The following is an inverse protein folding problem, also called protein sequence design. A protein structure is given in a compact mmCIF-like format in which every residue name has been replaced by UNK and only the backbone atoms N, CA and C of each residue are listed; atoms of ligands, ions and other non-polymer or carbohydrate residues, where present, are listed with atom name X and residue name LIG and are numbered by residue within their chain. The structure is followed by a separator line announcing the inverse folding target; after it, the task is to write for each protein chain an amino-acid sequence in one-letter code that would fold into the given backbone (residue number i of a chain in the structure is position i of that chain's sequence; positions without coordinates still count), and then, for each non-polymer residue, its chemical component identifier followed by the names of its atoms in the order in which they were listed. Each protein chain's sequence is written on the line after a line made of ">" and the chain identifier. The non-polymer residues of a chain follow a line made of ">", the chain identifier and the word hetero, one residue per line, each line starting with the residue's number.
data_IF_638517405091
#
_entry.id   IF_638517405091
#
_cell.length_a   1.000
_cell.length_b   1.000
_cell.length_c   1.000
_cell.angle_alpha   90.00
_cell.angle_beta   90.00
_cell.angle_gamma   90.00
#
_symmetry.space_group_name_H-M   'P 1'
#
loop_
_entity.id
_entity.type
_entity.pdbx_description
1 polymer ?
#
# COMPACT_ATOMS: atom_id res chain seq x y z
N UNK A 1 -65.37 -2.14 -11.02
CA UNK A 1 -63.78 -2.07 -11.19
C UNK A 1 -63.32 -3.32 -10.82
N UNK A 2 -63.58 -3.97 -11.94
CA UNK A 2 -62.99 -5.37 -11.87
C UNK A 2 -61.77 -5.56 -12.31
N UNK A 3 -60.67 -5.99 -11.80
CA UNK A 3 -59.16 -6.39 -12.68
C UNK A 3 -59.07 -7.61 -12.33
N UNK A 4 -58.85 -8.39 -12.81
CA UNK A 4 -58.47 -9.71 -13.14
C UNK A 4 -58.23 -10.93 -11.74
N UNK A 5 -58.91 -11.98 -11.79
CA UNK A 5 -58.27 -13.16 -11.28
C UNK A 5 -57.56 -13.71 -12.44
N UNK A 6 -55.67 -13.53 -12.20
CA UNK A 6 -55.52 -15.12 -12.28
C UNK A 6 -54.91 -15.83 -11.34
N UNK A 7 -54.80 -16.92 -11.69
CA UNK A 7 -55.19 -17.98 -10.60
C UNK A 7 -53.05 -17.66 -10.11
N UNK A 8 -53.19 -16.80 -8.42
CA UNK A 8 -51.69 -16.63 -8.08
C UNK A 8 -51.65 -17.45 -7.10
N UNK A 9 -50.53 -18.03 -6.94
CA UNK A 9 -49.89 -18.78 -6.21
C UNK A 9 -49.90 -18.09 -4.79
N UNK A 10 -50.56 -18.64 -3.64
CA UNK A 10 -50.37 -18.02 -2.46
C UNK A 10 -49.49 -17.89 -2.51
N UNK A 11 -49.43 -16.74 -1.21
CA UNK A 11 -48.07 -16.10 -0.80
C UNK A 11 -47.24 -17.35 0.22
N UNK A 12 -48.09 -18.12 0.65
CA UNK A 12 -47.51 -19.47 1.07
C UNK A 12 -46.93 -20.22 0.60
N UNK A 13 -47.20 -20.54 -0.66
CA UNK A 13 -46.56 -21.40 -1.47
C UNK A 13 -45.32 -20.86 -2.41
N UNK A 14 -45.04 -19.68 -2.69
CA UNK A 14 -44.35 -18.96 -2.87
C UNK A 14 -43.35 -19.05 -2.21
N UNK A 15 -43.35 -18.70 -0.83
CA UNK A 15 -42.51 -18.53 0.27
C UNK A 15 -41.92 -20.08 0.74
N UNK A 16 -42.66 -21.14 0.62
CA UNK A 16 -42.34 -22.30 0.57
C UNK A 16 -41.50 -23.26 -0.82
N UNK A 17 -41.47 -22.04 -1.90
CA UNK A 17 -40.83 -22.80 -3.18
C UNK A 17 -39.49 -22.14 -3.05
N UNK A 18 -39.22 -20.76 -1.82
CA UNK A 18 -38.03 -20.19 -1.59
C UNK A 18 -37.13 -21.11 -0.49
N UNK A 19 -37.47 -22.16 -0.21
CA UNK A 19 -36.78 -22.87 0.38
C UNK A 19 -36.54 -22.22 1.88
N UNK A 20 -37.10 -21.29 2.70
CA UNK A 20 -36.96 -20.66 3.71
C UNK A 20 -38.07 -21.52 4.51
N UNK A 21 -37.68 -22.17 5.29
CA UNK A 21 -38.49 -23.01 7.27
C UNK A 21 -38.48 -21.68 7.30
N UNK A 22 -39.81 -20.59 7.46
CA UNK A 22 -39.80 -20.05 8.36
C UNK A 22 -41.08 -20.82 9.42
N UNK A 23 -39.95 -21.23 10.36
CA UNK A 23 -41.01 -21.86 11.75
C UNK A 23 -41.94 -20.29 12.68
N UNK A 24 -43.07 -20.76 12.64
CA UNK A 24 -44.07 -19.68 13.80
C UNK A 24 -43.64 -19.20 14.32
N UNK A 25 -42.16 -19.55 15.05
CA UNK A 25 -42.16 -18.68 16.37
C UNK A 25 -41.33 -17.60 16.83
N UNK A 26 -41.06 -16.95 15.38
CA UNK A 26 -41.11 -15.29 15.58
C UNK A 26 -42.41 -14.61 14.61
N UNK A 27 -43.04 -14.65 15.36
CA UNK A 27 -44.63 -14.14 15.04
C UNK A 27 -44.56 -12.22 15.88
N UNK A 28 -43.39 -11.81 15.73
CA UNK A 28 -43.28 -10.28 16.31
C UNK A 28 -42.49 -9.71 15.48
N UNK A 29 -41.59 -10.18 14.44
CA UNK A 29 -40.70 -9.24 13.49
C UNK A 29 -41.20 -9.14 12.71
N UNK A 30 -41.42 -7.32 12.07
CA UNK A 30 -41.85 -7.29 10.80
C UNK A 30 -40.92 -7.84 9.80
N UNK A 31 -41.18 -8.80 8.97
CA UNK A 31 -40.44 -9.75 7.67
C UNK A 31 -40.52 -8.54 6.86
N UNK A 32 -39.29 -7.66 6.34
CA UNK A 32 -39.02 -7.00 5.44
C UNK A 32 -38.16 -8.02 4.31
N UNK A 33 -39.23 -8.60 3.29
CA UNK A 33 -38.04 -9.33 1.94
C UNK A 33 -38.49 -8.15 0.82
N UNK A 34 -37.52 -8.20 0.32
CA UNK A 34 -37.32 -7.40 -0.99
C UNK A 34 -38.38 -7.79 -2.10
N UNK A 35 -39.25 -8.25 -2.41
CA UNK A 35 -40.32 -9.01 -3.63
C UNK A 35 -40.46 -7.78 -4.40
N UNK A 36 -40.43 -8.12 -5.63
CA UNK A 36 -40.65 -7.78 -7.38
C UNK A 36 -42.39 -8.17 -7.22
N UNK A 37 -42.80 -7.08 -7.46
CA UNK A 37 -44.47 -7.05 -8.24
C UNK A 37 -43.96 -7.06 -9.86
N UNK A 38 -44.63 -7.81 -10.38
CA UNK A 38 -44.49 -8.34 -11.86
C UNK A 38 -45.33 -8.10 -12.58
N UNK A 39 -45.58 -6.78 -13.40
CA UNK A 39 -47.03 -6.34 -14.39
C UNK A 39 -46.28 -6.23 -15.70
N UNK A 40 -46.68 -6.61 -16.73
CA UNK A 40 -46.06 -6.59 -18.28
C UNK A 40 -45.35 -5.05 -18.25
N UNK A 41 -46.14 -4.39 -18.01
CA UNK A 41 -45.53 -2.62 -17.74
C UNK A 41 -44.29 -2.22 -16.93
N UNK A 42 -44.72 -2.44 -15.50
CA UNK A 42 -43.86 -2.03 -14.32
C UNK A 42 -43.29 -3.44 -13.80
N UNK A 43 -42.33 -3.12 -13.40
CA UNK A 43 -41.04 -3.60 -12.10
C UNK A 43 -41.19 -2.92 -10.86
N UNK A 44 -41.81 -2.66 -9.86
CA UNK A 44 -41.10 -2.80 -8.78
C UNK A 44 -40.75 -3.26 -7.72
N UNK A 45 -39.62 -2.37 -7.40
CA UNK A 45 -38.91 -3.04 -6.21
C UNK A 45 -39.02 -2.04 -5.02
N UNK A 46 -39.35 -2.96 -3.74
CA UNK A 46 -39.66 -2.10 -2.43
C UNK A 46 -39.53 -3.10 -1.25
N UNK A 47 -40.04 -2.16 -0.23
CA UNK A 47 -40.02 -2.87 0.95
C UNK A 47 -41.19 -3.35 1.10
N UNK A 48 -41.81 -4.95 1.09
CA UNK A 48 -43.45 -4.98 1.59
C UNK A 48 -43.15 -5.34 2.54
N UNK A 49 -44.59 -4.58 3.51
CA UNK A 49 -44.65 -5.58 4.68
C UNK A 49 -45.79 -6.38 4.50
N UNK A 50 -46.20 -7.71 4.91
CA UNK A 50 -47.27 -8.15 5.08
C UNK A 50 -47.57 -8.28 6.20
N UNK A 51 -48.85 -8.08 6.32
CA UNK A 51 -49.56 -7.97 7.71
C UNK A 51 -50.46 -9.57 7.28
N UNK A 52 -50.24 -10.31 8.63
CA UNK A 52 -50.96 -11.54 8.72
C UNK A 52 -52.12 -11.58 9.26
N UNK A 53 -53.00 -10.19 9.78
CA UNK A 53 -54.10 -10.15 10.35
C UNK A 53 -55.08 -10.04 9.25
N UNK A 54 -54.73 -9.68 8.19
CA UNK A 54 -55.24 -9.57 6.83
C UNK A 54 -54.97 -9.70 6.05
N UNK A 55 -54.13 -10.85 5.40
CA UNK A 55 -53.35 -11.77 4.48
C UNK A 55 -52.93 -10.55 3.33
N UNK A 56 -52.68 -9.31 3.79
CA UNK A 56 -52.16 -8.35 2.84
C UNK A 56 -51.19 -8.26 2.30
N UNK A 57 -50.74 -7.65 1.63
CA UNK A 57 -49.56 -7.56 1.13
C UNK A 57 -49.22 -5.51 1.08
N UNK A 58 -48.41 -4.99 1.34
CA UNK A 58 -48.57 -3.27 1.65
C UNK A 58 -47.34 -2.85 0.96
N UNK A 59 -46.44 -2.40 0.24
CA UNK A 59 -45.72 -1.65 -0.24
C UNK A 59 -45.31 -0.39 0.43
N UNK A 60 -44.57 -0.03 1.47
CA UNK A 60 -44.52 1.60 1.72
C UNK A 60 -43.62 2.25 1.63
N UNK A 61 -42.45 1.88 0.49
CA UNK A 61 -41.53 2.43 -0.30
C UNK A 61 -40.82 1.67 -0.98
N UNK A 62 -41.30 2.11 -2.31
CA UNK A 62 -40.38 2.09 -3.53
C UNK A 62 -39.13 2.19 -3.53
N UNK A 63 -38.18 1.36 -3.12
CA UNK A 63 -36.90 1.25 -3.76
C UNK A 63 -36.56 1.85 -5.29
N UNK A 64 -37.22 1.48 -6.33
CA UNK A 64 -36.93 1.61 -7.80
C UNK A 64 -38.32 0.62 -8.57
N UNK A 65 -38.61 1.78 -9.36
CA UNK A 65 -39.58 1.39 -10.67
C UNK A 65 -39.17 1.28 -11.99
N UNK A 66 -39.07 0.22 -12.51
CA UNK A 66 -38.93 0.05 -13.98
C UNK A 66 -39.87 0.24 -14.37
N UNK A 67 -39.66 0.77 -15.77
CA UNK A 67 -40.67 0.87 -16.85
C UNK A 67 -40.69 0.08 -17.87
N UNK A 68 -40.95 -0.80 -18.29
CA UNK A 68 -41.08 -1.97 -19.67
C UNK A 68 -40.76 -3.09 -18.77
N UNK A 69 -41.11 -3.92 -17.74
CA UNK A 69 -40.77 -5.30 -17.29
C UNK A 69 -39.65 -5.37 -17.08
N UNK A 70 -39.65 -7.29 -17.51
CA UNK A 70 -38.86 -7.26 -16.77
C UNK A 70 -37.71 -7.65 -17.97
N UNK A 71 -38.18 -7.32 -19.09
CA UNK A 71 -37.28 -7.58 -20.61
C UNK A 71 -36.16 -5.93 -20.31
N UNK A 72 -36.79 -5.16 -20.39
CA UNK A 72 -35.99 -3.60 -20.20
C UNK A 72 -35.25 -3.92 -18.88
N UNK A 73 -35.86 -4.19 -17.79
CA UNK A 73 -34.51 -4.83 -16.85
C UNK A 73 -33.06 -5.76 -16.93
N UNK A 74 -33.59 -6.50 -17.69
CA UNK A 74 -32.54 -7.57 -18.45
C UNK A 74 -31.73 -6.83 -19.45
N UNK A 75 -32.36 -5.98 -20.48
CA UNK A 75 -31.34 -5.25 -20.81
C UNK A 75 -30.39 -3.98 -20.24
N UNK A 76 -31.45 -3.54 -19.18
CA UNK A 76 -30.41 -2.67 -18.55
C UNK A 76 -28.92 -3.77 -17.80
N UNK A 77 -29.62 -4.43 -17.04
CA UNK A 77 -28.78 -5.16 -16.74
C UNK A 77 -27.41 -5.92 -17.83
N UNK A 78 -27.84 -6.62 -19.06
CA UNK A 78 -26.87 -6.95 -19.89
C UNK A 78 -25.76 -5.72 -20.68
N UNK A 79 -26.61 -4.21 -20.98
CA UNK A 79 -25.86 -3.32 -21.55
C UNK A 79 -24.58 -2.96 -20.52
N UNK A 80 -24.97 -2.95 -19.08
CA UNK A 80 -23.84 -2.76 -17.98
C UNK A 80 -22.77 -3.38 -17.29
N UNK A 81 -23.05 -5.31 -18.02
CA UNK A 81 -22.41 -6.28 -18.00
C UNK A 81 -21.02 -6.02 -19.22
N UNK A 82 -21.97 -5.26 -20.36
CA UNK A 82 -20.60 -5.49 -21.55
C UNK A 82 -19.45 -4.23 -21.30
N UNK A 83 -20.18 -3.19 -20.46
CA UNK A 83 -19.23 -1.72 -20.34
C UNK A 83 -18.37 -1.75 -19.24
N UNK A 84 -18.59 -2.95 -18.16
CA UNK A 84 -17.94 -3.45 -17.21
C UNK A 84 -16.33 -4.23 -17.09
N UNK A 85 -16.67 -4.66 -18.62
CA UNK A 85 -15.58 -6.25 -19.30
C UNK A 85 -13.93 -4.91 -19.97
N UNK A 86 -14.68 -4.09 -20.14
CA UNK A 86 -13.15 -3.42 -20.55
C UNK A 86 -12.71 -2.64 -19.11
N UNK A 87 -13.45 -2.22 -18.35
CA UNK A 87 -12.65 -1.73 -16.91
C UNK A 87 -11.90 -2.72 -16.27
N UNK A 88 -12.19 -4.23 -16.29
CA UNK A 88 -11.32 -4.87 -15.56
C UNK A 88 -10.02 -5.39 -16.31
N UNK A 89 -10.11 -5.64 -17.60
CA UNK A 89 -8.96 -5.36 -18.38
C UNK A 89 -7.85 -4.41 -18.45
N UNK A 90 -8.23 -3.06 -18.27
CA UNK A 90 -7.70 -2.08 -18.02
C UNK A 90 -7.25 -2.21 -16.35
N UNK A 91 -7.72 -2.60 -15.62
CA UNK A 91 -7.22 -2.43 -13.81
C UNK A 91 -6.20 -3.66 -14.02
N UNK A 92 -6.08 -4.77 -15.06
CA UNK A 92 -5.61 -6.36 -14.77
C UNK A 92 -4.05 -5.84 -15.49
N UNK A 93 -4.45 -4.86 -16.58
CA UNK A 93 -2.73 -4.59 -17.00
C UNK A 93 -2.11 -3.16 -16.35
N UNK A 94 -2.75 -2.62 -15.86
CA UNK A 94 -2.21 -1.82 -14.50
C UNK A 94 -1.60 -2.10 -13.33
N UNK A 95 -2.52 -3.44 -12.72
CA UNK A 95 -1.86 -3.93 -12.25
C UNK A 95 -0.22 -4.52 -12.52
N UNK A 96 -0.50 -5.77 -13.67
CA UNK A 96 1.07 -6.28 -14.31
C UNK A 96 1.94 -5.39 -14.54
N UNK A 97 1.54 -3.59 -15.23
CA UNK A 97 3.22 -2.90 -15.66
C UNK A 97 3.59 -2.27 -13.75
N UNK A 98 2.73 -1.82 -12.70
CA UNK A 98 3.18 -1.41 -11.36
C UNK A 98 3.90 -2.55 -10.93
N UNK A 99 3.92 -3.99 -11.35
CA UNK A 99 4.35 -5.28 -10.45
C UNK A 99 5.85 -4.90 -11.38
N UNK A 100 5.88 -4.91 -12.77
CA UNK A 100 7.17 -5.03 -12.93
C UNK A 100 8.16 -3.59 -12.99
N UNK A 101 7.31 -2.44 -12.48
CA UNK A 101 8.46 -1.25 -12.45
C UNK A 101 8.75 -1.47 -11.17
N UNK A 102 8.05 -1.86 -9.99
CA UNK A 102 8.84 -2.15 -8.89
C UNK A 102 9.75 -2.97 -8.93
N UNK A 103 9.30 -4.54 -9.55
CA UNK A 103 11.16 -5.41 -9.31
C UNK A 103 11.99 -4.61 -9.94
N UNK A 104 11.65 -3.62 -10.85
CA UNK A 104 12.85 -2.78 -11.96
C UNK A 104 13.76 -2.28 -10.88
N UNK A 105 12.98 -1.30 -10.01
CA UNK A 105 13.47 -0.29 -8.69
C UNK A 105 14.11 -1.70 -8.00
N UNK A 106 13.54 -2.42 -7.71
CA UNK A 106 14.45 -3.33 -6.62
C UNK A 106 15.74 -3.80 -6.86
N UNK A 107 15.85 -3.84 -8.35
CA UNK A 107 17.27 -4.55 -8.76
C UNK A 107 17.86 -3.62 -8.56
N UNK A 108 17.52 -2.30 -9.01
CA UNK A 108 18.85 -1.29 -9.24
C UNK A 108 19.02 -1.00 -7.87
N UNK A 109 18.39 -0.63 -6.76
CA UNK A 109 18.50 -0.64 -5.18
C UNK A 109 19.43 -1.49 -5.08
N UNK A 110 19.36 -3.24 -5.13
CA UNK A 110 19.83 -4.01 -4.87
C UNK A 110 21.51 -3.67 -5.19
N UNK A 111 21.62 -3.21 -6.95
CA UNK A 111 23.26 -3.03 -7.48
C UNK A 111 23.65 -2.03 -6.88
N UNK A 112 22.89 -0.69 -6.49
CA UNK A 112 23.84 0.50 -5.76
C UNK A 112 23.84 0.04 -4.71
N UNK A 113 23.38 -0.84 -3.51
CA UNK A 113 24.00 -1.04 -2.42
C UNK A 113 24.66 -2.20 -2.42
N UNK A 114 24.88 -2.85 -3.15
CA UNK A 114 26.39 -3.69 -3.95
C UNK A 114 27.61 -2.87 -3.93
N UNK A 115 27.00 -1.96 -4.40
CA UNK A 115 28.21 -1.21 -5.30
C UNK A 115 28.82 -0.14 -4.02
N UNK A 116 28.28 0.40 -3.50
CA UNK A 116 28.63 1.05 -2.19
C UNK A 116 29.02 0.47 -0.72
N UNK A 117 28.84 -1.19 -0.76
CA UNK A 117 29.37 -2.00 -0.11
C UNK A 117 30.58 -2.52 -0.27
N UNK A 118 30.90 -2.39 -1.55
CA UNK A 118 32.63 -2.92 -2.22
C UNK A 118 33.38 -1.80 -1.55
N UNK A 119 32.69 -0.42 -1.83
CA UNK A 119 33.57 0.92 -1.81
C UNK A 119 34.14 0.65 -0.22
N UNK A 120 33.15 0.65 1.08
CA UNK A 120 33.18 0.33 2.47
C UNK A 120 34.05 -0.66 2.95
N UNK A 121 34.29 -1.93 1.73
CA UNK A 121 35.02 -2.81 1.99
C UNK A 121 36.62 -2.69 1.96
N UNK A 122 36.49 -1.92 0.70
CA UNK A 122 38.03 -1.47 0.33
C UNK A 122 38.48 -0.44 1.22
N UNK A 123 37.59 0.26 1.64
CA UNK A 123 38.32 1.50 2.87
C UNK A 123 39.03 0.73 4.16
N UNK A 124 38.26 0.20 4.39
CA UNK A 124 38.62 -1.06 5.67
C UNK A 124 39.62 -1.73 5.22
N UNK A 125 39.92 -2.20 4.39
CA UNK A 125 41.58 -3.18 3.94
C UNK A 125 42.99 -1.97 4.06
N UNK A 126 42.80 -0.74 3.93
CA UNK A 126 43.46 0.30 3.54
C UNK A 126 43.75 1.04 4.59
N UNK A 127 43.06 0.68 5.70
CA UNK A 127 43.13 1.31 6.85
C UNK A 127 43.98 0.03 7.94
N UNK A 128 45.32 -0.11 8.06
CA UNK A 128 46.08 -0.81 8.77
C UNK A 128 46.09 -0.03 10.52
N UNK A 129 45.37 -1.10 11.24
CA UNK A 129 45.38 -1.11 12.11
C UNK A 129 46.45 -0.86 12.88
N UNK A 130 46.89 0.49 13.37
CA UNK A 130 47.74 0.97 14.06
C UNK A 130 47.48 0.90 15.05
N UNK A 131 48.05 -0.09 16.07
CA UNK A 131 47.79 -0.27 17.85
C UNK A 131 47.23 0.86 18.85
N UNK A 132 47.87 2.09 18.36
CA UNK A 132 47.34 3.04 19.24
C UNK A 132 46.35 4.51 18.27
N UNK A 133 44.93 4.32 18.39
CA UNK A 133 44.54 5.44 18.03
C UNK A 133 44.45 6.59 18.89
N UNK A 134 45.49 6.89 19.44
CA UNK A 134 45.81 8.05 20.00
C UNK A 134 46.34 8.76 19.22
N UNK A 135 46.48 10.14 19.61
CA UNK A 135 46.86 11.47 18.73
C UNK A 135 48.73 11.42 18.97
N UNK A 136 49.51 11.38 17.71
CA UNK A 136 50.81 11.22 18.06
C UNK A 136 51.13 12.35 18.71
N UNK A 137 50.70 13.68 18.88
CA UNK A 137 51.01 15.10 19.58
C UNK A 137 50.16 14.77 21.27
N UNK A 138 49.19 14.79 21.31
CA UNK A 138 48.78 14.60 22.98
C UNK A 138 48.61 13.63 23.45
N UNK A 139 48.89 12.26 22.93
CA UNK A 139 48.26 10.69 23.40
C UNK A 139 46.98 10.86 24.27
N UNK A 140 46.37 12.21 24.11
CA UNK A 140 44.87 12.10 24.68
C UNK A 140 43.94 11.93 24.60
N UNK A 141 43.85 11.97 23.20
CA UNK A 141 42.48 12.12 22.06
C UNK A 141 42.93 10.90 20.90
N UNK A 142 41.86 10.67 20.52
CA UNK A 142 41.60 9.87 19.22
C UNK A 142 42.33 10.70 17.95
N UNK A 143 42.63 10.36 17.44
CA UNK A 143 43.26 10.40 16.13
C UNK A 143 41.85 10.30 15.10
N UNK A 144 41.66 11.48 14.49
CA UNK A 144 40.16 12.21 13.93
C UNK A 144 40.89 12.72 12.47
N UNK A 145 41.96 12.93 12.08
CA UNK A 145 42.23 13.69 10.96
C UNK A 145 42.52 12.97 10.22
N UNK A 146 42.04 13.06 8.63
CA UNK A 146 42.69 12.02 7.58
C UNK A 146 43.29 12.98 6.59
N UNK A 147 44.92 12.92 5.91
CA UNK A 147 45.42 13.86 5.68
C UNK A 147 45.35 13.14 4.07
N UNK A 148 45.51 13.77 3.04
CA UNK A 148 44.89 13.81 1.38
C UNK A 148 46.70 13.84 0.94
N UNK A 149 47.01 13.49 0.25
CA UNK A 149 46.57 11.97 -0.80
C UNK A 149 47.46 10.98 0.19
N UNK A 150 47.81 10.85 1.35
CA UNK A 150 48.20 9.62 1.92
C UNK A 150 47.52 8.59 2.50
N UNK A 151 46.65 9.51 3.18
CA UNK A 151 45.20 8.74 3.71
C UNK A 151 45.30 8.51 5.60
N UNK A 152 46.61 8.94 5.64
CA UNK A 152 47.61 8.71 7.33
C UNK A 152 46.05 9.01 8.14
N UNK A 153 46.13 8.56 9.36
CA UNK A 153 45.26 9.04 10.68
C UNK A 153 46.66 9.36 11.73
N UNK A 154 47.00 10.24 11.59
CA UNK A 154 47.92 10.74 12.55
C UNK A 154 47.75 11.66 13.92
N UNK A 155 46.71 12.82 13.48
CA UNK A 155 46.62 13.50 14.93
C UNK A 155 45.22 13.83 15.44
N UNK A 156 44.85 14.22 16.50
CA UNK A 156 42.92 15.04 16.38
C UNK A 156 43.03 16.20 15.90
N UNK A 157 41.71 16.71 15.53
CA UNK A 157 41.38 18.07 15.10
C UNK A 157 42.08 18.89 16.19
N UNK A 158 41.51 18.72 17.30
CA UNK A 158 42.44 20.05 18.21
C UNK A 158 43.44 19.78 18.68
N UNK A 159 44.32 18.99 18.04
CA UNK A 159 45.95 19.15 18.38
C UNK A 159 46.44 20.31 16.61
N UNK A 160 45.69 19.45 15.55
CA UNK A 160 46.21 19.93 14.16
C UNK A 160 46.03 21.97 14.29
N UNK A 161 44.74 21.89 14.56
CA UNK A 161 44.03 23.09 14.84
C UNK A 161 44.35 24.12 15.30
N UNK A 162 45.60 23.46 16.73
CA UNK A 162 46.18 24.52 17.55
C UNK A 162 47.31 25.48 16.75
N UNK A 163 47.48 26.61 17.59
CA UNK A 163 48.04 27.18 16.91
C UNK A 163 49.59 27.52 17.95
N UNK A 164 49.99 26.67 18.80
CA UNK A 164 51.31 25.92 19.44
C UNK A 164 51.28 24.70 18.25
N UNK A 165 50.71 24.73 17.38
CA UNK A 165 51.02 23.07 16.59
C UNK A 165 51.93 23.55 15.25
N UNK A 166 53.14 22.82 15.42
CA UNK A 166 54.42 23.56 15.06
C UNK A 166 54.40 23.89 13.28
N UNK A 167 54.83 24.97 12.76
CA UNK A 167 53.89 25.49 11.60
C UNK A 167 54.39 24.09 10.64
N UNK A 168 55.77 23.75 10.34
CA UNK A 168 55.91 22.95 9.79
C UNK A 168 55.67 21.39 9.74
N UNK A 169 54.77 20.98 11.10
CA UNK A 169 54.14 19.57 10.52
C UNK A 169 52.89 19.71 10.24
N UNK A 170 52.46 21.07 9.85
CA UNK A 170 50.87 21.33 8.46
C UNK A 170 50.77 20.75 7.08
N UNK A 171 52.61 20.90 6.90
CA UNK A 171 52.79 20.70 5.34
C UNK A 171 53.17 19.27 5.22
N UNK A 172 53.45 18.54 6.18
CA UNK A 172 53.43 17.04 5.93
C UNK A 172 53.34 16.10 6.84
N UNK A 173 52.83 14.77 6.26
CA UNK A 173 52.67 13.90 7.41
C UNK A 173 53.48 13.16 8.10
N UNK A 174 53.47 13.09 9.47
CA UNK A 174 54.19 12.45 9.85
C UNK A 174 54.56 10.77 9.75
N UNK A 175 53.82 10.24 9.48
CA UNK A 175 54.28 8.72 9.09
C UNK A 175 54.67 8.64 7.82
N UNK A 176 54.61 9.28 7.11
CA UNK A 176 55.03 8.98 5.59
C UNK A 176 55.80 10.36 5.38
N UNK A 177 55.85 11.40 5.56
CA UNK A 177 56.60 12.95 5.34
C UNK A 177 55.92 13.25 4.02
N UNK A 178 55.07 12.91 3.50
CA UNK A 178 54.45 13.51 2.04
C UNK A 178 53.45 14.47 2.76
N UNK A 179 53.58 15.28 1.60
CA UNK A 179 53.00 16.93 1.82
C UNK A 179 51.26 16.81 1.54
N UNK A 180 50.79 17.05 2.66
CA UNK A 180 49.31 17.27 2.93
C UNK A 180 49.08 18.30 2.47
N UNK A 181 48.14 18.04 1.10
CA UNK A 181 47.46 18.66 -0.03
C UNK A 181 46.25 18.98 0.89
N UNK A 182 45.46 18.50 1.66
CA UNK A 182 43.97 18.73 2.08
C UNK A 182 43.80 17.78 3.70
N UNK A 183 43.00 17.86 4.43
CA UNK A 183 42.77 18.04 5.30
C UNK A 183 41.51 16.96 5.91
N UNK A 184 40.81 16.08 6.18
CA UNK A 184 39.40 16.29 6.59
C UNK A 184 39.52 15.51 7.92
N UNK A 185 38.19 15.64 8.74
CA UNK A 185 37.92 15.27 10.39
C UNK A 185 37.01 13.89 9.97
N UNK A 186 37.22 12.73 10.50
CA UNK A 186 36.54 11.68 9.98
C UNK A 186 36.24 11.04 11.67
N UNK A 187 35.06 10.32 11.53
CA UNK A 187 34.64 9.82 12.85
C UNK A 187 35.08 8.53 12.65
N UNK A 188 35.81 7.96 13.75
CA UNK A 188 36.01 6.63 13.57
C UNK A 188 35.29 6.14 15.01
N UNK A 189 34.06 4.99 14.88
CA UNK A 189 33.17 4.48 16.25
C UNK A 189 34.14 4.08 17.57
#
# INVERSE_FOLDING_TARGET
>A
EEFYHKKGISFSEFLSSLGNNVTSENAGSDLSSCILFEGDYITAFGIVKYQMSDDSLSMTKPIAIVKGGLEALYNLFKQKRNEKAGFSYILLWGGVFFTIASIGCFIGARHFYNKVKERSAIQKDQVKELDDLNCANCKQEKRNMLFKPCNHLVYCKKCFESPAFNPGLKEKCLACENMIESSEKVYIP
#
